data_IF_276782543608
#
_entry.id   IF_276782543608
#
_cell.length_a   1.000
_cell.length_b   1.000
_cell.length_c   1.000
_cell.angle_alpha   90.00
_cell.angle_beta   90.00
_cell.angle_gamma   90.00
#
_symmetry.space_group_name_H-M   'P 1'
#
loop_
_entity.id
_entity.type
_entity.pdbx_description
1 polymer ?
#
# COMPACT_ATOMS: atom_id res chain seq x y z
N UNK A 1 -10.19 -38.48 30.25
CA UNK A 1 -10.40 -37.49 30.59
C UNK A 1 -9.68 -36.10 29.60
N UNK A 2 -10.39 -35.39 28.43
CA UNK A 2 -10.18 -34.77 27.49
C UNK A 2 -10.43 -33.45 27.73
N UNK A 3 -9.80 -32.61 28.05
CA UNK A 3 -10.37 -31.37 28.21
C UNK A 3 -10.48 -30.37 26.75
N UNK A 4 -11.48 -30.32 26.25
CA UNK A 4 -11.67 -29.19 25.04
C UNK A 4 -11.40 -28.47 25.40
N UNK A 5 -10.89 -27.72 24.66
CA UNK A 5 -9.90 -26.04 24.20
C UNK A 5 -11.12 -25.40 24.03
N UNK A 6 -11.87 -24.62 24.26
CA UNK A 6 -12.68 -23.89 23.83
C UNK A 6 -11.96 -22.95 22.86
N UNK A 7 -12.93 -22.90 21.47
CA UNK A 7 -11.80 -22.16 20.72
C UNK A 7 -12.61 -20.61 20.68
N UNK A 8 -11.92 -20.05 20.48
CA UNK A 8 -12.36 -18.32 21.26
C UNK A 8 -13.30 -18.15 20.05
N UNK A 9 -14.38 -17.06 21.19
CA UNK A 9 -16.02 -16.25 21.07
C UNK A 9 -15.65 -15.43 19.71
N UNK A 10 -16.17 -15.96 18.34
CA UNK A 10 -16.85 -14.95 17.02
C UNK A 10 -18.02 -14.85 17.75
N UNK A 11 -18.25 -13.32 17.70
CA UNK A 11 -19.10 -12.25 18.00
C UNK A 11 -20.34 -12.83 17.02
N UNK A 12 -21.87 -13.61 17.33
CA UNK A 12 -22.88 -13.57 16.49
C UNK A 12 -22.82 -12.32 15.46
N UNK A 13 -22.48 -13.15 13.77
CA UNK A 13 -22.97 -11.87 12.78
C UNK A 13 -22.43 -11.65 12.12
N UNK A 14 -20.76 -11.87 12.10
CA UNK A 14 -20.01 -11.80 11.04
C UNK A 14 -20.03 -12.64 9.82
N UNK A 15 -20.57 -12.41 8.88
CA UNK A 15 -20.38 -12.83 7.36
C UNK A 15 -18.73 -12.86 7.70
N UNK A 16 -18.82 -14.30 6.51
CA UNK A 16 -16.92 -14.31 6.04
C UNK A 16 -16.49 -13.34 5.12
N UNK A 17 -17.47 -12.94 4.42
CA UNK A 17 -17.41 -11.57 3.64
C UNK A 17 -16.86 -10.18 4.30
N UNK A 18 -17.39 -10.18 5.62
CA UNK A 18 -17.08 -8.72 6.41
C UNK A 18 -15.39 -9.38 7.16
N UNK A 19 -15.24 -10.91 7.38
CA UNK A 19 -13.58 -11.19 7.39
C UNK A 19 -12.62 -10.37 6.35
N UNK A 20 -13.50 -10.78 5.21
CA UNK A 20 -12.21 -10.45 4.01
C UNK A 20 -12.26 -9.50 3.55
N UNK A 21 -13.24 -8.34 3.70
CA UNK A 21 -13.10 -7.17 3.33
C UNK A 21 -12.02 -6.79 4.48
N UNK A 22 -12.30 -7.14 5.77
CA UNK A 22 -11.54 -6.39 7.20
C UNK A 22 -9.81 -6.41 6.75
N UNK A 23 -9.50 -8.04 6.77
CA UNK A 23 -8.29 -8.45 6.60
C UNK A 23 -7.55 -8.10 5.18
N UNK A 24 -8.57 -7.55 4.10
CA UNK A 24 -7.93 -6.90 3.09
C UNK A 24 -7.62 -4.79 3.68
N UNK A 25 -8.34 -4.94 4.50
CA UNK A 25 -8.39 -3.46 4.57
C UNK A 25 -6.86 -3.47 5.55
N UNK A 26 -6.49 -3.73 6.44
CA UNK A 26 -5.59 -4.54 7.46
C UNK A 26 -4.40 -4.51 7.03
N UNK A 27 -4.04 -5.44 5.54
CA UNK A 27 -3.28 -5.81 5.06
C UNK A 27 -2.73 -4.92 3.57
N UNK A 28 -3.92 -4.06 3.04
CA UNK A 28 -3.02 -2.12 2.46
C UNK A 28 -2.98 -1.33 3.77
N UNK A 29 -2.92 -1.18 4.69
CA UNK A 29 -2.82 -0.38 5.29
C UNK A 29 -1.02 -0.62 6.18
N UNK A 30 -1.40 -2.24 6.27
CA UNK A 30 0.00 -2.97 6.69
C UNK A 30 0.96 -2.42 5.38
N UNK A 31 0.74 -2.72 4.24
CA UNK A 31 1.67 -2.40 2.80
C UNK A 31 2.06 -1.17 2.71
N UNK A 32 1.08 0.02 2.84
CA UNK A 32 1.35 1.66 3.56
C UNK A 32 2.86 1.35 4.04
N UNK A 33 2.22 1.23 4.80
CA UNK A 33 3.54 1.11 6.08
C UNK A 33 5.02 0.71 5.52
N UNK A 34 4.70 -0.43 4.94
CA UNK A 34 6.00 -0.68 4.26
C UNK A 34 6.50 -0.55 3.38
N UNK A 35 5.50 0.13 2.48
CA UNK A 35 6.16 1.00 1.03
C UNK A 35 6.60 2.51 1.20
N UNK A 36 6.03 3.13 2.60
CA UNK A 36 6.67 4.09 3.17
C UNK A 36 8.11 4.05 3.94
N UNK A 37 8.06 2.70 4.66
CA UNK A 37 9.64 2.71 5.15
C UNK A 37 10.52 2.38 4.44
N UNK A 38 9.86 1.37 3.08
CA UNK A 38 11.09 1.00 2.23
C UNK A 38 11.46 2.27 1.59
N UNK A 39 10.17 3.35 0.93
CA UNK A 39 10.28 4.56 0.23
C UNK A 39 11.58 5.87 0.63
N UNK A 40 11.43 5.83 2.14
CA UNK A 40 12.35 6.46 2.63
C UNK A 40 13.80 6.32 2.82
N UNK A 41 14.09 5.04 2.58
CA UNK A 41 15.83 4.43 2.10
C UNK A 41 16.07 5.09 1.35
N UNK A 42 17.88 5.52 1.44
CA UNK A 42 18.43 6.61 0.62
C UNK A 42 19.53 5.78 0.33
N UNK A 43 19.55 5.06 -0.50
CA UNK A 43 20.58 4.03 -0.76
C UNK A 43 21.72 4.82 -1.74
N UNK A 44 23.06 5.12 -1.53
CA UNK A 44 24.10 5.23 -2.46
C UNK A 44 24.99 4.69 -3.90
N UNK A 45 24.66 3.18 -3.34
CA UNK A 45 25.11 2.37 -4.38
C UNK A 45 23.94 1.85 -5.71
N UNK A 46 24.22 2.02 -6.76
CA UNK A 46 23.48 1.39 -7.91
C UNK A 46 22.49 0.01 -7.70
N UNK A 47 23.62 -0.76 -6.97
CA UNK A 47 23.13 -2.11 -6.95
C UNK A 47 21.74 -2.08 -5.74
N UNK A 48 22.44 -1.16 -4.60
CA UNK A 48 21.10 -1.29 -3.35
C UNK A 48 19.75 -0.45 -3.85
N UNK A 49 20.25 0.63 -4.93
CA UNK A 49 18.72 1.28 -5.30
C UNK A 49 17.83 0.38 -6.58
N UNK A 50 18.85 -0.28 -7.05
CA UNK A 50 17.89 -1.76 -7.98
C UNK A 50 17.23 -2.65 -6.85
N UNK A 51 18.02 -3.19 -5.69
CA UNK A 51 17.37 -3.82 -4.83
C UNK A 51 16.39 -3.08 -4.10
N UNK A 52 16.59 -1.54 -3.95
CA UNK A 52 15.05 -1.14 -3.48
C UNK A 52 14.03 -0.92 -4.20
N UNK A 53 14.22 -0.63 -4.97
CA UNK A 53 13.45 -0.18 -6.59
C UNK A 53 12.48 -1.65 -6.78
N UNK A 54 13.61 -2.79 -6.47
CA UNK A 54 12.76 -4.63 -6.91
C UNK A 54 12.07 -4.53 -5.59
N UNK A 55 12.28 -4.19 -4.25
CA UNK A 55 11.46 -4.19 -2.93
C UNK A 55 9.88 -3.81 -3.30
N UNK A 56 10.04 -2.30 -3.78
CA UNK A 56 9.27 -1.32 -4.30
C UNK A 56 7.95 -2.56 -4.77
N UNK A 57 8.72 -2.68 -6.49
CA UNK A 57 7.66 -3.23 -7.04
C UNK A 57 7.31 -4.82 -6.62
N UNK A 58 7.56 -5.12 -5.51
CA UNK A 58 6.37 -6.79 -5.24
C UNK A 58 5.62 -5.90 -4.25
N UNK A 59 5.72 -4.90 -3.45
CA UNK A 59 4.66 -3.94 -2.15
C UNK A 59 3.60 -3.97 -3.02
N UNK A 60 4.04 -3.27 -4.32
CA UNK A 60 2.59 -2.37 -5.21
C UNK A 60 2.55 -3.78 -5.67
N UNK A 61 2.45 -4.29 -6.11
CA UNK A 61 1.89 -5.56 -6.55
C UNK A 61 1.19 -6.50 -6.14
N UNK A 62 1.57 -6.31 -4.56
CA UNK A 62 0.65 -7.22 -3.61
C UNK A 62 -0.30 -6.52 -3.09
N UNK A 63 -0.33 -5.00 -3.38
CA UNK A 63 -0.90 -3.85 -2.60
C UNK A 63 -2.39 -3.59 -3.71
N UNK A 64 -1.61 -3.64 -4.93
CA UNK A 64 -2.95 -4.14 -6.24
C UNK A 64 -3.79 -5.73 -6.28
N UNK A 65 -3.04 -6.70 -5.91
CA UNK A 65 -3.80 -7.67 -5.77
C UNK A 65 -4.78 -7.74 -4.66
N UNK A 66 -4.61 -6.68 -3.52
CA UNK A 66 -5.65 -6.78 -2.59
C UNK A 66 -6.31 -6.09 -2.51
N UNK A 67 -5.77 -4.73 -3.71
CA UNK A 67 -7.38 -4.09 -4.30
C UNK A 67 -7.97 -4.90 -4.77
N UNK A 68 -7.89 -5.17 -5.60
CA UNK A 68 -8.74 -6.52 -6.88
C UNK A 68 -9.26 -7.49 -5.98
N UNK A 69 -8.96 -7.93 -4.69
CA UNK A 69 -9.76 -8.84 -3.85
C UNK A 69 -10.84 -8.22 -3.32
N UNK A 70 -10.83 -6.55 -2.90
CA UNK A 70 -11.88 -6.08 -2.39
C UNK A 70 -12.86 -4.94 -3.73
N UNK A 71 -12.49 -4.97 -4.95
CA UNK A 71 -13.07 -4.65 -5.68
C UNK A 71 -14.10 -5.94 -6.52
N UNK A 72 -13.25 -7.09 -6.41
CA UNK A 72 -14.56 -8.20 -6.26
C UNK A 72 -15.45 -8.09 -5.50
N UNK A 73 -14.66 -8.04 -4.06
CA UNK A 73 -15.98 -7.56 -3.24
C UNK A 73 -17.33 -6.37 -3.37
N UNK A 74 -16.55 -5.42 -4.06
CA UNK A 74 -17.90 -4.14 -3.52
C UNK A 74 -18.81 -4.76 -5.36
N UNK A 75 -18.17 -5.17 -6.11
CA UNK A 75 -18.91 -5.35 -7.14
C UNK A 75 -20.29 -5.95 -7.17
N UNK A 76 -20.31 -7.25 -6.27
CA UNK A 76 -21.04 -7.65 -5.42
C UNK A 76 -22.29 -7.34 -4.66
N UNK A 77 -21.95 -5.97 -4.25
CA UNK A 77 -22.71 -5.60 -2.83
C UNK A 77 -23.38 -4.01 -3.20
N UNK A 78 -24.13 -3.40 -2.59
CA UNK A 78 -24.80 -2.48 -2.92
C UNK A 78 -23.96 -0.94 -1.96
N UNK A 79 -22.82 -1.27 -2.65
CA UNK A 79 -22.20 -0.34 -2.21
C UNK A 79 -21.79 1.50 -2.38
N UNK A 80 -22.04 2.55 -2.36
CA UNK A 80 -21.51 3.95 -2.75
C UNK A 80 -21.03 3.50 -3.87
N UNK A 81 -21.20 3.83 -5.42
CA UNK A 81 -20.07 4.40 -6.35
C UNK A 81 -19.19 5.24 -5.99
N UNK A 82 -18.86 5.97 -5.21
CA UNK A 82 -17.99 6.62 -4.82
C UNK A 82 -16.50 5.49 -4.17
N UNK A 83 -17.01 4.73 -3.71
CA UNK A 83 -16.54 3.52 -2.60
C UNK A 83 -15.45 2.86 -4.08
N UNK A 84 -16.76 2.52 -5.20
CA UNK A 84 -16.09 0.94 -5.91
C UNK A 84 -15.18 2.16 -6.68
N UNK A 85 -15.54 3.30 -7.23
CA UNK A 85 -14.64 3.78 -8.02
C UNK A 85 -12.87 4.15 -7.00
N UNK A 86 -13.28 4.64 -5.92
CA UNK A 86 -11.84 5.25 -5.36
C UNK A 86 -11.11 3.38 -5.07
N UNK A 87 -11.63 2.48 -4.87
CA UNK A 87 -11.12 1.03 -4.86
C UNK A 87 -10.40 1.09 -6.48
N UNK A 88 -11.18 1.37 -7.63
CA UNK A 88 -10.75 1.01 -9.09
C UNK A 88 -9.42 1.03 -8.90
N UNK A 89 -9.55 3.16 -8.86
CA UNK A 89 -8.45 4.30 -8.85
C UNK A 89 -7.19 3.75 -8.14
N UNK A 90 -7.51 3.39 -6.76
CA UNK A 90 -6.55 3.08 -5.81
C UNK A 90 -5.29 1.76 -6.47
N UNK A 91 -6.44 0.51 -7.02
CA UNK A 91 -6.02 -0.61 -7.69
C UNK A 91 -5.04 -0.19 -9.59
N UNK A 92 -5.33 0.65 -9.64
CA UNK A 92 -5.13 1.00 -11.13
C UNK A 92 -3.56 1.72 -10.50
N UNK A 93 -3.30 2.72 -9.39
CA UNK A 93 -2.06 3.52 -9.23
C UNK A 93 -0.88 2.42 -8.53
N UNK A 94 -1.78 1.24 -7.73
CA UNK A 94 -0.75 0.49 -7.35
C UNK A 94 0.18 -0.66 -8.26
N UNK A 95 -0.72 -0.42 -9.74
CA UNK A 95 -0.36 -1.45 -10.86
C UNK A 95 0.63 -0.37 -11.47
N UNK A 96 0.18 0.96 -11.43
CA UNK A 96 1.00 1.78 -12.12
C UNK A 96 2.56 1.69 -11.09
N UNK A 97 2.52 2.29 -10.49
CA UNK A 97 3.74 2.14 -9.28
C UNK A 97 4.54 0.56 -9.55
N UNK A 98 3.71 -0.23 -9.24
CA UNK A 98 4.40 -1.35 -9.54
C UNK A 98 5.54 -1.47 -10.97
N UNK A 99 4.78 -1.32 -12.29
CA UNK A 99 5.44 -0.84 -13.59
C UNK A 99 6.51 -0.03 -13.45
N UNK A 100 6.28 1.36 -12.22
CA UNK A 100 7.60 2.25 -12.72
C UNK A 100 8.73 1.21 -11.76
N UNK A 101 8.42 1.04 -10.29
CA UNK A 101 9.61 0.39 -9.85
C UNK A 101 10.24 -0.59 -10.23
N UNK A 102 9.82 -1.38 -11.57
CA UNK A 102 10.06 -2.63 -12.22
C UNK A 102 11.10 -2.40 -12.75
N UNK A 103 10.66 -1.21 -13.78
CA UNK A 103 11.40 0.34 -15.07
C UNK A 103 12.84 0.32 -14.46
N UNK A 104 12.70 1.28 -13.06
CA UNK A 104 13.39 1.73 -12.57
C UNK A 104 14.35 0.40 -11.70
N UNK A 105 14.11 -0.78 -11.16
CA UNK A 105 15.34 -1.61 -11.07
C UNK A 105 15.77 -1.93 -11.83
N UNK A 106 15.34 -2.58 -13.32
CA UNK A 106 16.20 -2.56 -14.59
C UNK A 106 16.91 -1.37 -14.47
N UNK A 107 16.62 -0.19 -14.73
CA UNK A 107 17.69 0.49 -14.57
C UNK A 107 19.05 0.96 -13.90
N UNK A 108 18.57 0.93 -12.68
CA UNK A 108 19.72 0.91 -11.52
C UNK A 108 20.42 -0.23 -11.59
N UNK A 109 19.90 -1.20 -12.04
CA UNK A 109 20.78 -2.79 -12.63
C UNK A 109 21.83 -2.74 -13.39
N UNK A 110 21.11 -1.73 -14.52
CA UNK A 110 21.96 -1.51 -16.12
C UNK A 110 23.10 -0.26 -15.42
N UNK A 111 22.71 0.41 -14.80
CA UNK A 111 23.73 1.67 -14.26
C UNK A 111 25.01 0.75 -13.87
N UNK A 112 24.77 -0.26 -12.49
CA UNK A 112 25.18 -1.16 -12.07
C UNK A 112 26.13 -2.05 -12.75
N UNK A 113 25.72 -2.85 -13.81
CA UNK A 113 26.86 -2.88 -15.09
C UNK A 113 27.28 -2.29 -16.10
N UNK A 114 27.55 -1.24 -15.67
CA UNK A 114 27.66 -0.34 -16.83
C UNK A 114 27.40 -0.56 -18.68
N UNK A 115 25.96 -0.71 -18.63
CA UNK A 115 25.18 -0.94 -19.61
C UNK A 115 24.39 0.58 -19.93
N UNK A 116 23.89 0.22 -21.12
CA UNK A 116 22.86 1.10 -21.93
C UNK A 116 21.58 1.44 -20.67
N UNK A 117 21.16 2.18 -20.49
CA UNK A 117 20.19 2.87 -19.43
C UNK A 117 18.57 2.86 -20.54
N UNK A 118 17.36 2.74 -20.47
CA UNK A 118 16.10 3.41 -20.27
C UNK A 118 16.33 4.39 -20.15
N UNK A 119 15.11 5.65 -21.22
CA UNK A 119 14.63 6.90 -20.92
C UNK A 119 13.81 7.05 -19.33
N UNK A 120 13.17 5.60 -19.08
CA UNK A 120 13.13 6.01 -17.41
C UNK A 120 14.06 6.46 -16.70
N UNK A 121 15.38 6.60 -16.67
CA UNK A 121 16.40 6.93 -15.45
C UNK A 121 16.32 9.00 -16.02
N UNK A 122 15.86 9.29 -16.95
CA UNK A 122 15.52 10.65 -17.01
C UNK A 122 14.39 11.34 -16.34
N UNK A 123 12.99 10.14 -15.72
CA UNK A 123 12.22 10.25 -15.03
C UNK A 123 12.45 10.43 -13.47
N UNK A 124 13.99 9.57 -13.13
CA UNK A 124 13.39 9.57 -11.94
C UNK A 124 14.95 10.81 -11.57
N UNK A 125 15.47 11.35 -12.51
CA UNK A 125 16.22 12.45 -11.93
C UNK A 125 15.36 14.15 -11.41
N UNK A 126 14.00 13.83 -11.87
CA UNK A 126 13.38 15.05 -11.55
C UNK A 126 12.73 14.76 -10.45
N UNK A 127 12.71 13.70 -9.54
CA UNK A 127 12.25 13.61 -8.30
C UNK A 127 12.68 14.50 -7.43
N UNK A 128 13.69 15.24 -6.87
CA UNK A 128 14.11 15.92 -6.16
C UNK A 128 13.68 17.17 -6.70
N UNK A 129 13.50 17.70 -8.22
CA UNK A 129 13.11 18.82 -8.46
C UNK A 129 11.45 19.03 -8.29
N UNK A 130 10.61 17.66 -8.54
CA UNK A 130 8.92 17.65 -8.27
C UNK A 130 9.11 17.93 -7.18
N UNK A 131 9.76 18.16 -5.82
CA UNK A 131 9.71 18.79 -4.70
C UNK A 131 8.72 17.35 -4.11
N UNK A 132 9.05 15.74 -4.84
CA UNK A 132 7.92 14.41 -4.06
C UNK A 132 9.06 14.02 -3.05
N UNK A 133 9.79 14.78 -2.12
CA UNK A 133 9.90 14.57 -1.25
C UNK A 133 9.24 14.27 -0.07
N UNK A 134 7.53 15.29 -0.16
CA UNK A 134 6.42 15.66 0.45
C UNK A 134 5.15 14.75 0.49
N UNK A 135 5.55 13.86 -0.38
CA UNK A 135 4.26 12.87 -0.32
C UNK A 135 3.92 12.23 1.52
N UNK A 136 4.81 12.74 2.37
CA UNK A 136 4.84 12.16 3.69
C UNK A 136 4.58 12.86 4.83
N UNK A 137 3.69 14.42 4.38
CA UNK A 137 3.50 15.49 5.38
C UNK A 137 1.74 15.03 5.06
N UNK A 138 1.09 14.39 6.03
CA UNK A 138 -0.49 15.12 6.10
C UNK A 138 -0.34 16.12 7.14
N UNK A 139 -0.37 17.37 6.14
CA UNK A 139 -0.89 18.58 6.56
C UNK A 139 -2.73 18.69 6.83
N UNK A 140 -3.13 17.42 7.34
CA UNK A 140 -4.20 17.70 7.86
C UNK A 140 -3.98 17.16 9.56
N UNK A 141 -3.00 17.54 10.25
CA UNK A 141 -3.21 17.59 11.61
C UNK A 141 -3.60 19.22 12.20
N UNK A 142 -4.32 19.51 11.76
CA UNK A 142 -4.80 20.89 12.27
C UNK A 142 -6.27 20.72 12.49
N UNK A 143 -7.16 20.85 14.33
CA UNK A 143 -8.21 20.77 14.06
C UNK A 143 -9.66 19.78 13.90
N UNK A 144 -8.87 18.44 14.29
CA UNK A 144 -9.80 17.70 15.17
C UNK A 144 -10.20 17.53 16.88
N UNK A 145 -10.67 18.28 17.27
CA UNK A 145 -11.14 18.35 18.83
C UNK A 145 -11.14 16.90 19.27
N UNK A 146 -10.43 16.48 20.82
CA UNK A 146 -10.83 14.99 20.97
C UNK A 146 -12.24 14.98 21.62
N UNK A 147 -12.06 13.23 20.62
CA UNK A 147 -13.30 12.81 20.99
C UNK A 147 -13.74 12.49 22.97
N UNK A 148 -14.68 13.03 23.15
CA UNK A 148 -14.71 12.64 24.86
C UNK A 148 -14.74 10.74 25.01
N UNK A 149 -13.92 10.39 25.86
CA UNK A 149 -14.37 9.16 26.23
C UNK A 149 -15.52 8.53 26.60
N UNK A 150 -15.71 8.05 26.35
CA UNK A 150 -17.28 7.31 26.89
C UNK A 150 -17.21 6.39 27.97
N UNK A 151 -17.38 7.18 29.26
CA UNK A 151 -17.09 6.47 30.86
C UNK A 151 -17.64 7.88 31.69
N UNK A 152 -18.47 7.84 31.42
CA UNK A 152 -19.37 8.69 32.30
C UNK A 152 -21.11 8.63 31.91
N UNK A 153 -21.19 7.28 32.18
CA UNK A 153 -22.81 7.15 32.71
C UNK A 153 -23.04 6.15 33.84
N UNK A 154 -23.30 6.74 35.22
CA UNK A 154 -23.59 5.65 36.35
C UNK A 154 -24.86 6.52 36.59
#
# INVERSE_FOLDING_TARGET
MYVARTPYAHGPGETPTGIAVRLAEQFIGRLNYLIMAVGAQRPTEDTDRAARALRLEQLHTRQARWWAVLQRHTDHRAVAVVYVDAVIRARSKAEDDARFWRDAAADWTARALDLPTSDCAGAMSNWDDLGVTDLGRPHLAETVPPVPSVGALR
#
